data_IF_879784979953
#
_entry.id   IF_879784979953
#
_cell.length_a   1.000
_cell.length_b   1.000
_cell.length_c   1.000
_cell.angle_alpha   90.00
_cell.angle_beta   90.00
_cell.angle_gamma   90.00
#
_symmetry.space_group_name_H-M   'P 1'
#
loop_
_entity.id
_entity.type
_entity.pdbx_description
1 polymer ?
#
# COMPACT_ATOMS: atom_id res chain seq x y z
N UNK A 1 -5.27 -5.71 13.06
CA UNK A 1 -5.31 -4.72 13.22
C UNK A 1 -4.08 -4.10 13.04
N UNK A 2 -3.47 -3.92 14.27
CA UNK A 2 -1.94 -3.01 14.98
C UNK A 2 -1.09 -3.68 13.91
N UNK A 3 -1.17 -4.98 14.17
CA UNK A 3 0.11 -6.21 13.04
C UNK A 3 0.16 -5.95 12.40
N UNK A 4 -0.92 -6.00 11.34
CA UNK A 4 -1.14 -6.45 10.07
C UNK A 4 -0.64 -4.84 9.33
N UNK A 5 -0.68 -3.88 9.60
CA UNK A 5 -0.29 -2.59 9.81
C UNK A 5 0.95 -2.58 9.43
N UNK A 6 1.78 -3.33 10.47
CA UNK A 6 2.85 -3.45 10.95
C UNK A 6 3.64 -4.30 9.80
N UNK A 7 2.98 -5.07 9.96
CA UNK A 7 3.59 -6.32 8.39
C UNK A 7 3.27 -5.98 6.78
N UNK A 8 2.65 -5.15 6.99
CA UNK A 8 1.92 -4.30 5.80
C UNK A 8 3.17 -3.45 4.91
N UNK A 9 3.75 -2.50 6.41
CA UNK A 9 4.58 -1.59 6.12
C UNK A 9 6.28 -2.19 6.02
N UNK A 10 6.29 -3.45 6.90
CA UNK A 10 7.56 -4.29 6.63
C UNK A 10 7.57 -5.03 5.36
N UNK A 11 6.77 -5.70 4.72
CA UNK A 11 6.72 -6.00 3.71
C UNK A 11 6.31 -4.73 2.44
N UNK A 12 6.16 -3.77 2.69
CA UNK A 12 6.40 -3.06 1.63
C UNK A 12 8.08 -2.06 1.48
N UNK A 13 8.28 -2.19 2.75
CA UNK A 13 9.72 -1.61 3.12
C UNK A 13 10.53 -2.28 2.45
N UNK A 14 10.70 -3.85 2.62
CA UNK A 14 11.20 -5.02 2.05
C UNK A 14 11.67 -4.70 0.58
N UNK A 15 10.47 -4.61 0.32
CA UNK A 15 10.06 -4.53 -1.53
C UNK A 15 11.23 -3.15 -1.70
N UNK A 16 11.14 -2.36 -1.58
CA UNK A 16 12.02 -1.59 -1.62
C UNK A 16 13.31 -1.27 -1.51
N UNK A 17 13.73 -2.07 -0.50
CA UNK A 17 14.79 -2.42 -0.08
C UNK A 17 15.53 -3.03 -1.35
N UNK A 18 14.79 -4.59 -1.59
CA UNK A 18 15.11 -5.21 -2.72
C UNK A 18 15.11 -4.47 -4.00
N UNK A 19 14.58 -3.74 -4.15
CA UNK A 19 14.39 -2.68 -5.77
C UNK A 19 15.52 -2.00 -5.65
N UNK A 20 15.84 -1.57 -4.23
CA UNK A 20 17.11 -0.54 -4.31
C UNK A 20 18.23 -1.03 -4.72
N UNK A 21 18.67 -2.62 -3.99
CA UNK A 21 19.98 -3.24 -3.75
C UNK A 21 20.35 -3.67 -5.17
N UNK A 22 18.61 -3.94 -6.09
CA UNK A 22 18.51 -4.88 -7.56
C UNK A 22 18.96 -3.18 -8.63
N UNK A 23 18.77 -2.12 -8.09
CA UNK A 23 18.81 -1.28 -8.72
C UNK A 23 20.52 -0.79 -8.96
N UNK A 24 21.18 -0.87 -7.72
CA UNK A 24 22.40 -0.62 -7.14
C UNK A 24 23.21 -1.76 -7.93
N UNK A 25 22.99 -2.94 -7.76
CA UNK A 25 23.74 -3.75 -8.97
C UNK A 25 23.54 -3.70 -10.43
N UNK A 26 22.70 -2.94 -10.97
CA UNK A 26 22.60 -2.65 -12.44
C UNK A 26 23.76 -1.69 -12.73
N UNK A 27 23.96 -0.66 -11.52
CA UNK A 27 24.36 0.56 -12.41
C UNK A 27 26.17 0.33 -11.99
N UNK A 28 26.42 0.93 -12.90
CA UNK A 28 28.34 0.95 -12.97
C UNK A 28 28.31 2.05 -11.45
N UNK A 29 29.47 1.28 -10.92
CA UNK A 29 30.12 1.64 -9.83
C UNK A 29 30.49 3.47 -10.29
N UNK A 30 30.89 4.14 -11.32
CA UNK A 30 31.45 5.40 -11.68
C UNK A 30 29.93 6.19 -11.96
N UNK A 31 28.80 5.60 -11.50
CA UNK A 31 27.13 6.08 -11.85
C UNK A 31 26.95 7.13 -11.30
N UNK A 32 26.76 8.30 -11.16
CA UNK A 32 26.11 9.55 -10.51
C UNK A 32 24.94 8.87 -9.14
N UNK A 33 24.10 7.93 -9.85
CA UNK A 33 23.54 7.82 -8.73
C UNK A 33 23.19 6.04 -8.29
N UNK A 34 24.37 5.92 -8.29
CA UNK A 34 25.10 4.50 -7.70
C UNK A 34 25.29 5.22 -5.75
N UNK A 35 25.29 4.36 -4.78
CA UNK A 35 24.87 4.78 -3.73
C UNK A 35 25.72 4.37 -3.30
N UNK A 36 26.43 5.00 -2.11
CA UNK A 36 27.74 3.89 -1.00
C UNK A 36 26.06 3.24 0.07
N UNK A 37 27.13 2.00 0.78
CA UNK A 37 26.07 1.28 1.25
C UNK A 37 25.49 2.12 2.52
N UNK A 38 26.44 2.85 3.14
CA UNK A 38 25.61 3.95 3.87
C UNK A 38 24.58 4.94 3.64
N UNK A 39 24.28 5.62 2.48
CA UNK A 39 23.27 6.33 1.88
C UNK A 39 22.10 5.32 1.87
N UNK A 40 22.45 4.22 1.36
CA UNK A 40 21.18 3.01 1.07
C UNK A 40 20.89 2.21 2.09
N UNK A 41 21.58 2.17 3.55
CA UNK A 41 20.97 2.49 4.64
C UNK A 41 19.84 3.45 5.27
N UNK A 42 20.28 4.93 5.26
CA UNK A 42 19.79 5.83 5.63
C UNK A 42 18.83 6.13 5.08
N UNK A 43 18.32 5.93 3.74
CA UNK A 43 17.84 6.13 2.79
C UNK A 43 16.56 5.37 3.26
N UNK A 44 16.46 3.79 3.23
CA UNK A 44 15.74 2.91 4.03
C UNK A 44 15.04 2.78 4.98
N UNK A 45 16.42 3.13 5.71
CA UNK A 45 15.68 3.37 7.56
C UNK A 45 14.93 4.68 7.53
N UNK A 46 15.14 5.80 6.86
CA UNK A 46 13.99 7.13 6.39
C UNK A 46 13.01 6.37 6.00
N UNK A 47 12.98 5.71 4.76
CA UNK A 47 11.21 5.08 4.27
C UNK A 47 11.04 4.59 4.95
N UNK A 48 11.39 3.86 5.87
CA UNK A 48 10.77 2.30 6.98
C UNK A 48 9.93 3.74 7.92
N UNK A 49 11.03 4.58 8.33
CA UNK A 49 10.90 5.53 9.82
C UNK A 49 9.24 6.44 9.33
N UNK A 50 9.52 6.64 8.31
CA UNK A 50 8.21 7.10 7.72
C UNK A 50 7.20 6.68 7.89
N UNK A 51 7.21 5.50 7.04
CA UNK A 51 5.69 4.81 6.90
C UNK A 51 5.35 4.04 7.89
N UNK A 52 6.84 3.62 8.97
CA UNK A 52 5.59 3.04 10.05
C UNK A 52 5.37 4.42 11.01
N UNK A 53 6.10 4.98 11.13
CA UNK A 53 5.38 6.74 12.04
C UNK A 53 3.91 7.17 11.04
N UNK A 54 4.04 7.51 9.76
CA UNK A 54 2.95 7.56 9.70
C UNK A 54 1.37 6.42 9.74
N UNK A 55 1.68 5.44 9.48
CA UNK A 55 0.57 4.29 9.32
C UNK A 55 0.80 3.83 10.71
N UNK A 56 1.71 3.45 11.43
CA UNK A 56 1.20 2.99 13.02
C UNK A 56 1.19 3.57 13.77
N UNK A 57 0.91 5.05 13.83
CA UNK A 57 0.97 6.01 15.07
C UNK A 57 -0.89 5.92 14.62
N UNK A 58 -0.81 6.59 13.50
CA UNK A 58 -2.45 6.95 13.29
C UNK A 58 -3.31 6.10 13.08
N UNK A 59 -3.26 4.58 12.95
CA UNK A 59 -3.57 3.16 13.20
C UNK A 59 -3.78 2.88 15.01
N UNK A 60 -3.08 3.53 15.68
CA UNK A 60 -2.86 3.11 16.75
C UNK A 60 -3.60 4.34 17.64
N UNK A 61 -3.96 6.02 16.86
CA UNK A 61 -4.64 6.51 17.76
C UNK A 61 -6.17 6.33 17.43
N UNK A 62 -6.44 6.12 16.05
CA UNK A 62 -7.86 5.68 15.29
C UNK A 62 -8.48 4.51 15.55
N UNK A 63 -8.44 3.66 16.54
CA UNK A 63 -8.70 2.48 17.05
C UNK A 63 -10.04 2.75 17.98
N UNK A 64 -9.97 4.07 18.32
CA UNK A 64 -11.59 3.84 18.79
C UNK A 64 -13.14 4.15 17.49
N UNK A 65 -13.84 3.77 18.23
CA UNK A 65 -15.31 3.96 17.40
C UNK A 65 -15.70 5.25 17.40
N UNK A 66 -16.66 5.41 16.52
CA UNK A 66 -16.72 7.14 16.46
C UNK A 66 -18.15 7.69 17.33
N UNK A 67 -18.08 8.10 18.13
CA UNK A 67 -18.98 8.60 18.89
C UNK A 67 -20.50 8.19 18.95
N UNK A 68 -20.78 8.37 17.52
CA UNK A 68 -22.09 7.56 17.32
C UNK A 68 -22.15 6.75 16.65
N UNK A 69 -21.54 5.91 17.07
CA UNK A 69 -21.71 4.10 16.34
C UNK A 69 -23.13 3.23 16.88
N UNK A 70 -23.44 3.84 18.14
CA UNK A 70 -24.89 3.29 18.41
C UNK A 70 -26.16 3.39 17.82
N UNK A 71 -25.83 5.35 17.50
CA UNK A 71 -27.05 5.80 16.47
C UNK A 71 -26.50 4.83 14.74
N UNK A 72 -25.83 4.53 14.48
CA UNK A 72 -25.57 4.20 12.93
C UNK A 72 -26.01 2.76 12.69
N UNK A 73 -25.72 2.52 14.06
CA UNK A 73 -26.44 0.92 13.97
C UNK A 73 -27.69 0.71 13.83
N UNK A 74 -28.65 1.25 14.85
CA UNK A 74 -29.38 1.49 14.96
C UNK A 74 -30.60 2.25 13.61
N UNK A 75 -30.12 3.39 12.77
CA UNK A 75 -30.63 3.39 12.12
C UNK A 75 -30.66 2.35 10.61
N UNK A 76 -29.48 1.83 10.30
CA UNK A 76 -29.36 0.54 9.96
C UNK A 76 -30.03 -0.71 9.91
N UNK A 77 -30.67 -1.33 10.85
CA UNK A 77 -31.36 -2.60 11.36
C UNK A 77 -30.12 -3.01 11.68
N UNK A 78 -28.37 -3.08 12.26
CA UNK A 78 -28.01 -3.33 12.29
C UNK A 78 -27.54 -4.12 13.71
N UNK A 79 -28.33 -3.92 14.43
CA UNK A 79 -28.09 -4.43 15.97
C UNK A 79 -27.44 -6.00 15.82
N UNK A 80 -28.05 -6.95 15.01
CA UNK A 80 -27.51 -7.85 15.15
C UNK A 80 -26.33 -8.51 14.58
N UNK A 81 -25.40 -7.10 14.57
CA UNK A 81 -23.87 -7.58 14.05
C UNK A 81 -22.76 -7.22 15.44
N UNK A 82 -23.54 -6.31 16.47
CA UNK A 82 -23.39 -5.90 17.92
C UNK A 82 -23.71 -7.41 18.72
N UNK A 83 -24.34 -8.18 18.35
CA UNK A 83 -24.42 -9.86 19.18
C UNK A 83 -23.57 -10.18 18.72
N UNK A 84 -23.02 -10.16 17.56
CA UNK A 84 -21.72 -11.67 17.28
C UNK A 84 -20.74 -11.01 17.70
N UNK A 85 -19.58 -12.34 18.03
CA UNK A 85 -18.68 -12.15 19.12
C UNK A 85 -17.35 -12.35 17.92
N UNK A 86 -17.07 -10.49 18.31
CA UNK A 86 -16.04 -10.19 17.08
C UNK A 86 -16.10 -8.51 17.77
N UNK A 87 -15.12 -8.12 17.69
CA UNK A 87 -14.78 -6.82 17.40
C UNK A 87 -15.26 -5.77 16.36
N UNK A 88 -16.84 -4.98 16.57
CA UNK A 88 -17.30 -4.46 15.32
C UNK A 88 -16.66 -2.89 15.56
N UNK A 89 -15.71 -2.40 14.47
CA UNK A 89 -15.50 -1.45 14.13
C UNK A 89 -16.48 -0.34 13.41
N UNK A 90 -16.93 0.56 13.71
CA UNK A 90 -17.77 1.54 12.79
C UNK A 90 -16.90 2.61 12.77
N UNK A 91 -16.74 2.95 11.80
CA UNK A 91 -16.13 4.14 10.86
C UNK A 91 -16.55 5.44 10.10
N UNK A 92 -18.08 5.31 10.38
CA UNK A 92 -18.96 6.25 10.51
C UNK A 92 -19.98 6.58 8.98
N UNK A 93 -20.88 7.35 9.25
CA UNK A 93 -21.68 7.41 8.29
C UNK A 93 -21.68 7.71 6.88
N UNK A 94 -22.03 7.37 6.01
CA UNK A 94 -21.99 7.93 4.41
C UNK A 94 -22.08 9.06 4.31
N UNK A 95 -20.95 9.66 3.88
CA UNK A 95 -20.27 10.97 3.71
C UNK A 95 -19.82 11.67 5.15
N UNK A 96 -19.76 10.91 5.90
CA UNK A 96 -19.31 11.25 7.18
C UNK A 96 -18.14 10.48 8.09
N UNK A 97 -17.08 9.66 7.41
CA UNK A 97 -16.38 8.88 7.72
C UNK A 97 -15.42 8.85 9.16
N UNK A 98 -15.85 10.04 9.71
CA UNK A 98 -14.88 10.45 10.90
C UNK A 98 -13.76 10.54 11.26
N UNK A 99 -13.15 10.06 11.86
CA UNK A 99 -11.92 9.29 12.08
C UNK A 99 -11.15 8.66 11.03
N UNK A 100 -11.84 7.81 10.37
CA UNK A 100 -11.51 6.52 9.24
C UNK A 100 -10.68 7.41 8.04
N UNK A 101 -11.06 8.88 8.08
CA UNK A 101 -10.80 9.73 6.80
C UNK A 101 -8.94 9.92 7.00
N UNK A 102 -8.69 10.33 8.39
CA UNK A 102 -7.24 10.49 8.81
C UNK A 102 -6.22 9.34 8.91
N UNK A 103 -7.07 7.73 8.36
CA UNK A 103 -5.99 6.54 8.45
C UNK A 103 -6.10 6.33 6.46
N UNK A 104 -6.89 6.90 5.93
CA UNK A 104 -7.07 6.46 4.71
C UNK A 104 -5.79 7.84 4.10
N UNK A 105 -6.05 9.28 4.57
CA UNK A 105 -5.07 9.99 4.28
C UNK A 105 -3.84 9.75 4.58
N UNK A 106 -3.29 8.92 5.77
CA UNK A 106 -1.89 8.46 5.68
C UNK A 106 -1.66 7.49 4.99
N UNK A 107 -2.84 6.14 4.27
CA UNK A 107 -1.76 5.40 4.00
C UNK A 107 -1.58 6.04 2.24
N UNK A 108 -2.75 7.39 1.96
CA UNK A 108 -2.10 7.95 0.74
C UNK A 108 -0.75 8.99 0.96
N UNK A 109 -1.01 9.09 1.69
CA UNK A 109 0.67 10.12 2.05
C UNK A 109 1.88 9.24 1.74
N UNK A 110 1.68 8.15 2.39
CA UNK A 110 2.41 6.92 2.16
C UNK A 110 2.68 5.91 0.74
N UNK A 111 1.81 6.02 -0.13
CA UNK A 111 1.69 5.40 -1.47
C UNK A 111 2.32 7.03 -2.43
N UNK A 112 1.95 8.25 -2.02
CA UNK A 112 2.41 9.12 -2.78
C UNK A 112 4.11 9.36 -2.29
N UNK A 113 4.82 8.85 -1.09
CA UNK A 113 6.19 8.66 -0.84
C UNK A 113 6.86 7.94 -1.46
N UNK A 114 5.98 6.38 -1.53
CA UNK A 114 6.52 5.03 -2.28
C UNK A 114 6.59 4.35 -3.65
N UNK A 115 5.52 5.71 -4.50
CA UNK A 115 5.12 4.68 -5.81
C UNK A 115 6.34 5.61 -6.61
N UNK A 116 6.39 7.19 -6.34
CA UNK A 116 7.61 7.98 -7.70
C UNK A 116 8.85 7.01 -7.25
N UNK A 117 9.45 6.60 -5.89
CA UNK A 117 10.42 6.08 -5.85
C UNK A 117 10.56 4.48 -6.52
N UNK A 118 9.65 3.79 -6.31
CA UNK A 118 9.39 2.30 -6.94
C UNK A 118 9.55 3.02 -8.68
N UNK A 119 8.89 3.76 -9.11
CA UNK A 119 8.94 3.93 -10.67
C UNK A 119 10.05 4.35 -11.08
N UNK A 120 10.80 5.27 -10.46
CA UNK A 120 12.12 6.43 -10.63
C UNK A 120 13.41 4.55 -10.89
N UNK A 121 13.42 3.80 -9.45
CA UNK A 121 13.76 3.08 -9.85
C UNK A 121 14.02 1.27 -10.23
N UNK A 122 12.77 1.23 -10.51
CA UNK A 122 12.28 0.51 -12.05
C UNK A 122 12.49 1.19 -13.32
N UNK A 123 12.36 1.90 -13.66
CA UNK A 123 12.55 3.09 -14.89
C UNK A 123 13.82 3.04 -15.09
N UNK A 124 14.76 3.59 -13.97
CA UNK A 124 15.99 3.28 -14.21
C UNK A 124 16.79 2.13 -14.52
N UNK A 125 16.38 1.45 -13.47
CA UNK A 125 17.06 0.27 -13.75
C UNK A 125 16.64 -0.48 -15.20
N UNK A 126 14.93 -0.36 -15.91
CA UNK A 126 15.20 -1.08 -17.23
C UNK A 126 15.90 0.19 -17.84
N UNK A 127 15.82 0.88 -18.30
CA UNK A 127 16.64 2.22 -19.08
C UNK A 127 18.01 1.98 -19.22
N UNK A 128 18.63 1.66 -17.85
CA UNK A 128 20.10 1.01 -17.89
C UNK A 128 20.67 -0.52 -18.37
N UNK A 129 19.86 -1.03 -18.00
CA UNK A 129 19.61 -2.83 -18.66
C UNK A 129 19.29 -2.46 -20.25
N UNK A 130 18.60 -1.76 -21.03
CA UNK A 130 18.23 -1.68 -22.49
C UNK A 130 19.27 -0.73 -23.32
N UNK A 131 20.64 -0.10 -22.51
CA UNK A 131 21.62 0.73 -23.30
C UNK A 131 22.65 -0.17 -22.83
N UNK A 132 22.73 -1.31 -22.09
CA UNK A 132 24.13 -2.19 -21.67
C UNK A 132 24.69 -2.78 -23.25
N UNK A 133 25.22 -2.33 -23.81
CA UNK A 133 25.76 -2.85 -25.14
C UNK A 133 27.05 -3.97 -24.43
N UNK A 134 26.87 -5.22 -24.55
CA UNK A 134 27.73 -6.22 -23.97
C UNK A 134 27.33 -6.87 -22.76
N UNK A 135 27.59 -8.42 -22.97
CA UNK A 135 27.54 -9.52 -23.66
C UNK A 135 26.57 -10.58 -22.84
N UNK A 136 26.84 -11.73 -24.01
CA UNK A 136 25.83 -13.17 -23.67
C UNK A 136 26.15 -13.60 -22.29
N UNK A 137 26.00 -13.73 -21.49
CA UNK A 137 25.75 -14.13 -19.60
C UNK A 137 25.02 -14.50 -19.04
N UNK A 138 24.58 -15.85 -18.24
CA UNK A 138 23.34 -15.65 -17.33
C UNK A 138 23.04 -14.44 -16.31
N UNK A 139 24.20 -13.88 -15.98
CA UNK A 139 23.64 -12.95 -15.11
C UNK A 139 23.08 -11.84 -15.50
N UNK A 140 23.11 -11.84 -16.74
CA UNK A 140 21.85 -10.07 -17.56
C UNK A 140 20.66 -11.04 -17.57
N UNK A 141 20.39 -12.35 -17.81
CA UNK A 141 19.09 -13.37 -18.50
C UNK A 141 18.72 -13.02 -16.38
N UNK A 142 19.46 -13.49 -15.82
CA UNK A 142 18.70 -13.18 -14.04
C UNK A 142 18.15 -11.67 -13.82
N UNK A 143 18.93 -10.85 -14.22
CA UNK A 143 19.13 -9.65 -13.97
C UNK A 143 17.74 -8.87 -14.71
N UNK A 144 16.98 -9.59 -15.53
CA UNK A 144 15.90 -9.01 -16.78
C UNK A 144 14.75 -9.66 -15.97
N UNK A 145 15.08 -10.97 -15.46
CA UNK A 145 14.07 -12.05 -14.99
C UNK A 145 13.50 -10.82 -13.44
N UNK A 146 14.44 -11.10 -12.66
CA UNK A 146 14.42 -9.92 -11.42
C UNK A 146 13.48 -8.88 -11.70
N UNK A 147 14.00 -7.98 -12.85
CA UNK A 147 13.17 -6.65 -13.37
C UNK A 147 11.51 -7.03 -13.85
N UNK A 148 11.72 -8.07 -14.61
CA UNK A 148 10.17 -8.47 -14.97
C UNK A 148 9.56 -9.21 -13.61
N UNK A 149 10.20 -9.78 -12.98
CA UNK A 149 9.02 -9.79 -11.68
C UNK A 149 8.62 -8.40 -10.78
N UNK A 150 9.75 -7.86 -10.64
CA UNK A 150 9.69 -6.80 -9.86
C UNK A 150 9.06 -5.86 -10.71
N UNK A 151 8.87 -5.49 -11.66
CA UNK A 151 7.28 -4.86 -12.58
C UNK A 151 6.07 -5.51 -12.49
N UNK A 152 5.97 -6.86 -12.69
CA UNK A 152 4.71 -7.63 -12.24
C UNK A 152 4.43 -7.37 -10.62
N UNK A 153 5.17 -7.63 -10.18
CA UNK A 153 4.34 -7.21 -8.43
C UNK A 153 4.14 -6.05 -8.07
N UNK A 154 5.21 -4.69 -8.86
CA UNK A 154 4.54 -3.30 -8.86
C UNK A 154 2.99 -3.23 -9.88
N UNK A 155 2.82 -4.15 -10.63
CA UNK A 155 1.25 -4.06 -11.23
C UNK A 155 0.21 -4.63 -10.69
N UNK A 156 0.52 -5.83 -9.94
CA UNK A 156 -0.31 -6.60 -8.86
C UNK A 156 -0.27 -5.22 -7.80
N UNK A 157 0.85 -4.80 -7.51
CA UNK A 157 0.45 -4.01 -5.96
C UNK A 157 -0.33 -2.71 -6.04
N UNK A 158 -0.07 -2.38 -7.62
CA UNK A 158 -0.63 -1.07 -7.95
C UNK A 158 -2.35 -1.21 -8.17
N UNK A 159 -2.86 -2.76 -9.05
CA UNK A 159 -4.36 -2.87 -9.40
C UNK A 159 -4.96 -3.25 -7.89
N UNK A 160 -3.93 -4.53 -6.87
CA UNK A 160 -4.80 -4.76 -5.47
C UNK A 160 -4.79 -4.20 -4.85
N UNK A 161 -3.97 -2.87 -4.19
CA UNK A 161 -3.71 -1.83 -3.35
C UNK A 161 -4.08 -0.73 -3.57
N UNK A 162 -3.71 -0.25 -4.58
CA UNK A 162 -3.49 0.96 -4.70
C UNK A 162 -4.35 1.80 -5.52
N UNK A 163 -4.89 1.30 -6.37
CA UNK A 163 -6.48 1.54 -7.18
C UNK A 163 -7.91 0.89 -5.86
N UNK A 164 -7.73 0.31 -5.44
CA UNK A 164 -8.76 -0.07 -4.39
C UNK A 164 -8.89 1.03 -3.29
N UNK A 165 -7.57 1.26 -2.71
CA UNK A 165 -7.44 2.21 -1.54
C UNK A 165 -8.26 4.31 -2.53
N UNK A 166 -7.23 4.30 -3.75
CA UNK A 166 -7.78 5.49 -4.19
C UNK A 166 -9.29 5.37 -4.48
N UNK A 167 -9.89 4.31 -5.24
CA UNK A 167 -11.54 4.43 -5.15
C UNK A 167 -12.02 4.34 -3.74
N UNK A 168 -11.57 4.25 -3.08
CA UNK A 168 -12.06 3.78 -1.38
C UNK A 168 -11.58 5.13 -0.67
N UNK A 169 -11.27 6.64 -1.49
CA UNK A 169 -11.19 7.88 -1.41
C UNK A 169 -12.23 8.59 -2.14
N UNK A 170 -12.11 8.05 -3.44
CA UNK A 170 -13.19 8.97 -4.36
C UNK A 170 -14.64 8.22 -3.71
N UNK A 171 -15.01 7.15 -3.02
CA UNK A 171 -16.12 7.17 -2.18
C UNK A 171 -16.12 7.70 -1.24
N UNK A 172 -15.28 8.41 -0.67
CA UNK A 172 -15.40 9.08 1.00
C UNK A 172 -15.94 10.44 0.35
N UNK A 173 -15.39 11.12 -0.50
CA UNK A 173 -15.79 12.67 -0.85
C UNK A 173 -16.82 12.38 -1.93
N UNK A 174 -17.40 11.81 -2.59
CA UNK A 174 -18.15 11.60 -3.70
C UNK A 174 -19.14 10.52 -3.02
N UNK A 175 -20.60 10.95 -3.05
CA UNK A 175 -21.40 9.74 -2.41
C UNK A 175 -21.65 8.85 -3.37
N UNK A 176 -21.50 7.66 -2.76
CA UNK A 176 -21.48 6.12 -3.22
C UNK A 176 -23.03 5.98 -4.08
N UNK A 177 -24.12 7.20 -3.96
CA UNK A 177 -25.06 6.80 -5.05
C UNK A 177 -24.90 7.22 -6.49
N UNK A 178 -23.81 8.20 -6.70
CA UNK A 178 -23.16 8.52 -7.84
C UNK A 178 -22.92 7.24 -8.83
N UNK A 179 -22.36 6.09 -8.44
CA UNK A 179 -21.43 5.70 -9.12
C UNK A 179 -22.97 4.36 -9.57
N UNK A 180 -22.64 3.46 -11.17
CA UNK A 180 -23.25 2.47 -11.35
C UNK A 180 -23.34 1.45 -10.86
N UNK A 181 -24.12 0.40 -10.17
CA UNK A 181 -24.02 -0.34 -9.73
C UNK A 181 -23.11 -1.57 -10.20
N UNK A 182 -22.74 -1.28 -11.56
CA UNK A 182 -21.43 -2.60 -11.87
C UNK A 182 -20.41 -1.75 -11.59
N UNK A 183 -20.34 -0.81 -11.68
CA UNK A 183 -18.72 -0.01 -11.23
C UNK A 183 -18.91 -0.50 -9.33
N UNK A 184 -19.98 -0.25 -8.68
CA UNK A 184 -19.84 -0.66 -7.31
C UNK A 184 -19.20 -2.17 -7.41
N UNK A 185 -20.18 -2.81 -8.27
CA UNK A 185 -20.07 -4.47 -8.12
C UNK A 185 -18.84 -4.59 -8.19
N UNK A 186 -17.83 -4.63 -9.29
CA UNK A 186 -16.39 -4.15 -9.45
C UNK A 186 -15.27 -3.73 -7.99
N UNK A 187 -15.96 -2.76 -7.26
CA UNK A 187 -15.02 -2.48 -6.44
C UNK A 187 -15.40 -3.47 -5.31
N UNK A 188 -16.24 -3.61 -5.03
CA UNK A 188 -16.75 -4.87 -3.78
C UNK A 188 -15.69 -5.75 -4.29
N UNK A 189 -15.53 -6.27 -5.22
CA UNK A 189 -14.89 -7.60 -5.60
C UNK A 189 -13.31 -7.31 -5.65
N UNK A 190 -12.65 -6.04 -5.43
CA UNK A 190 -11.26 -5.46 -5.63
C UNK A 190 -11.19 -5.67 -3.98
N UNK A 191 -12.21 -5.04 -2.53
CA UNK A 191 -12.07 -4.99 -1.66
C UNK A 191 -12.05 -6.31 -0.78
N UNK A 192 -12.73 -7.19 -1.76
CA UNK A 192 -12.60 -7.99 -0.45
C UNK A 192 -11.06 -8.79 -0.77
N UNK A 193 -10.30 -8.87 -1.59
CA UNK A 193 -9.33 -9.38 -0.92
C UNK A 193 -8.58 -8.60 -0.17
N UNK A 194 -8.42 -7.34 0.22
CA UNK A 194 -8.03 -6.72 1.00
C UNK A 194 -8.07 -6.74 2.26
N UNK A 195 -9.36 -6.79 2.32
CA UNK A 195 -10.12 -7.22 3.46
C UNK A 195 -9.92 -8.75 4.05
N UNK A 196 -9.76 -9.74 3.15
CA UNK A 196 -9.71 -11.29 3.44
C UNK A 196 -7.94 -11.27 3.86
N UNK A 197 -6.72 -10.21 3.48
CA UNK A 197 -5.68 -10.48 4.04
C UNK A 197 -5.77 -9.44 5.50
N UNK A 198 -6.84 -9.01 5.79
CA UNK A 198 -6.98 -8.91 7.43
C UNK A 198 -7.71 -9.88 8.08
N UNK A 199 -8.63 -10.52 8.27
CA UNK A 199 -9.34 -11.69 8.57
C UNK A 199 -8.27 -12.50 9.08
N UNK A 200 -7.25 -12.69 8.59
CA UNK A 200 -6.04 -14.00 8.29
C UNK A 200 -5.50 -13.84 9.39
N UNK A 201 -4.97 -12.55 10.07
CA UNK A 201 -4.52 -12.40 10.77
C UNK A 201 -5.26 -12.02 12.67
N UNK A 202 -6.45 -12.31 12.35
CA UNK A 202 -7.46 -11.79 13.88
C UNK A 202 -7.61 -13.57 14.26
N UNK A 203 -7.09 -14.89 13.84
CA UNK A 203 -6.71 -16.02 13.97
C UNK A 203 -5.08 -16.28 15.00
#
# INVERSE_FOLDING_TARGET
QFVEIIFMINGSTLLVFMLLMIHQQILPSSHQLHFSIRVQVIFVSTVYGLSLFSNGIIAFLLRNNVDNSLDILQENDLDWLAERSGGLIIYGDVGRMGSFRFMVFAIMVSIFVLAPLRIFLIGTSVHFLKHQKLIHSKTVILKKRIISVLFQQTVIVSIFYVYPLLLLILAMYFSIASFSDTLLFWIRQLVIPISMLNSLGQL
#
